data_IF_192235822709
#
_entry.id   IF_192235822709
#
_cell.length_a   1.000
_cell.length_b   1.000
_cell.length_c   1.000
_cell.angle_alpha   90.00
_cell.angle_beta   90.00
_cell.angle_gamma   90.00
#
_symmetry.space_group_name_H-M   'P 1'
#
loop_
_entity.id
_entity.type
_entity.pdbx_description
1 polymer ?
#
# COMPACT_ATOMS: atom_id res chain seq x y z
N UNK A 1 13.83 -7.50 -1.21
CA UNK A 1 13.03 -8.66 -1.06
C UNK A 1 13.49 -10.01 -1.60
N UNK A 2 14.29 -10.62 -0.99
CA UNK A 2 15.05 -11.99 -1.11
C UNK A 2 13.75 -12.46 -1.91
N UNK A 3 13.28 -12.69 -3.32
CA UNK A 3 12.92 -14.10 -4.12
C UNK A 3 13.83 -14.62 -3.48
N UNK A 4 13.19 -15.68 -2.46
CA UNK A 4 13.87 -16.93 -2.15
C UNK A 4 14.47 -17.81 -3.76
N UNK A 5 15.55 -17.78 -4.08
CA UNK A 5 15.82 -18.07 -5.42
C UNK A 5 16.11 -19.84 -4.97
N UNK A 6 15.11 -20.65 -4.87
CA UNK A 6 14.96 -21.93 -4.89
C UNK A 6 16.18 -22.61 -5.63
N UNK A 7 16.78 -22.81 -4.86
CA UNK A 7 18.15 -23.71 -5.72
C UNK A 7 17.40 -25.04 -6.90
N UNK A 8 18.05 -25.52 -7.43
CA UNK A 8 17.94 -26.47 -8.38
C UNK A 8 17.21 -27.39 -7.64
N UNK A 9 17.41 -28.05 -6.16
CA UNK A 9 17.19 -29.28 -5.53
C UNK A 9 15.63 -28.86 -4.99
N UNK A 10 15.57 -27.73 -4.70
CA UNK A 10 14.43 -26.74 -3.96
C UNK A 10 12.85 -26.77 -4.95
N UNK A 11 13.78 -26.47 -6.92
CA UNK A 11 12.49 -26.49 -7.68
C UNK A 11 11.88 -27.71 -7.83
N UNK A 12 13.31 -28.60 -8.10
CA UNK A 12 12.69 -30.18 -8.24
C UNK A 12 12.06 -31.23 -7.17
N UNK A 13 12.34 -30.33 -5.96
CA UNK A 13 11.07 -30.85 -4.83
C UNK A 13 9.92 -30.36 -5.24
N UNK A 14 9.72 -29.13 -5.28
CA UNK A 14 8.56 -28.85 -5.87
C UNK A 14 7.76 -29.35 -7.33
N UNK A 15 8.70 -29.91 -8.09
CA UNK A 15 7.96 -30.55 -9.34
C UNK A 15 7.46 -32.06 -9.17
N UNK A 16 8.19 -32.54 -8.28
CA UNK A 16 8.17 -34.40 -7.52
C UNK A 16 7.15 -33.84 -6.69
N UNK A 17 6.70 -33.18 -5.72
CA UNK A 17 5.56 -33.26 -5.17
C UNK A 17 4.03 -32.63 -6.14
N UNK A 18 4.62 -31.50 -7.77
CA UNK A 18 3.58 -31.40 -8.27
C UNK A 18 3.20 -32.58 -9.29
N UNK A 19 4.08 -33.51 -9.17
CA UNK A 19 3.38 -34.69 -10.25
C UNK A 19 2.69 -35.48 -9.38
N UNK A 20 3.02 -36.05 -8.27
CA UNK A 20 2.92 -37.43 -7.42
C UNK A 20 2.53 -36.81 -6.40
N UNK A 21 2.53 -35.74 -5.84
CA UNK A 21 1.12 -35.32 -4.66
C UNK A 21 0.32 -35.56 -4.22
N UNK A 22 -0.68 -36.14 -3.08
CA UNK A 22 0.30 -36.26 -1.72
C UNK A 22 1.76 -37.06 -2.06
N UNK A 23 2.48 -36.75 -1.64
CA UNK A 23 3.86 -37.95 -1.07
C UNK A 23 4.64 -37.38 0.46
N UNK A 24 5.12 -38.70 0.49
CA UNK A 24 5.86 -38.50 1.82
C UNK A 24 7.42 -38.32 1.76
N UNK A 25 7.74 -37.33 2.75
CA UNK A 25 9.13 -37.09 2.49
C UNK A 25 10.02 -37.95 3.01
N UNK A 26 10.22 -39.22 2.38
CA UNK A 26 10.65 -40.30 2.60
C UNK A 26 11.01 -40.74 1.12
N UNK A 27 9.47 -40.64 0.15
CA UNK A 27 9.32 -40.76 -1.20
C UNK A 27 10.05 -39.93 -1.93
N UNK A 28 10.01 -38.66 -1.39
CA UNK A 28 10.96 -37.29 -2.56
C UNK A 28 12.48 -37.47 -1.95
N UNK A 29 12.87 -37.70 -1.15
CA UNK A 29 14.21 -38.29 -0.79
C UNK A 29 15.06 -39.71 -1.40
N UNK A 30 14.02 -40.44 -1.70
CA UNK A 30 14.10 -41.96 -2.50
C UNK A 30 14.43 -41.38 -4.05
N UNK A 31 13.40 -40.45 -4.71
CA UNK A 31 13.68 -39.68 -6.07
C UNK A 31 15.14 -38.92 -5.73
N UNK A 32 15.06 -38.71 -5.21
CA UNK A 32 15.89 -37.25 -5.02
C UNK A 32 17.63 -38.35 -4.81
N UNK A 33 17.80 -39.73 -4.56
CA UNK A 33 18.90 -40.05 -4.17
C UNK A 33 19.30 -39.60 -2.52
N UNK A 34 18.54 -39.23 -1.99
CA UNK A 34 18.43 -38.28 -0.77
C UNK A 34 18.58 -39.63 0.66
N UNK A 35 18.74 -39.29 1.22
CA UNK A 35 17.83 -39.49 3.13
C UNK A 35 16.98 -38.32 3.41
N UNK A 36 15.92 -38.70 3.86
CA UNK A 36 14.40 -37.97 4.57
C UNK A 36 15.44 -36.79 5.52
N UNK A 37 16.46 -37.59 6.36
CA UNK A 37 17.02 -36.32 7.17
C UNK A 37 17.43 -35.21 6.86
N UNK A 38 18.56 -35.54 5.30
CA UNK A 38 18.96 -34.47 4.61
C UNK A 38 17.98 -32.92 3.77
N UNK A 39 16.92 -33.95 3.48
CA UNK A 39 16.15 -33.02 2.33
C UNK A 39 15.28 -32.28 3.98
N UNK A 40 15.60 -32.73 5.02
CA UNK A 40 14.48 -31.77 5.69
C UNK A 40 14.67 -30.10 5.89
N UNK A 41 15.85 -29.49 5.95
CA UNK A 41 15.53 -28.33 5.70
C UNK A 41 15.33 -27.66 4.28
N UNK A 42 15.27 -28.24 3.17
CA UNK A 42 14.32 -28.18 2.08
C UNK A 42 12.89 -28.23 2.09
N UNK A 43 12.43 -29.18 2.71
CA UNK A 43 11.21 -29.42 2.95
C UNK A 43 10.19 -28.29 3.78
N UNK A 44 11.23 -28.02 4.83
CA UNK A 44 11.13 -27.14 5.85
C UNK A 44 10.84 -25.70 5.40
N UNK A 45 11.96 -25.10 4.62
CA UNK A 45 12.27 -23.77 4.21
C UNK A 45 10.83 -24.09 2.79
N UNK A 46 10.67 -24.84 2.13
CA UNK A 46 9.42 -25.02 0.85
C UNK A 46 8.48 -24.46 1.46
N UNK A 47 7.74 -25.39 3.09
CA UNK A 47 6.52 -25.03 3.73
C UNK A 47 6.63 -23.63 3.99
N UNK A 48 7.64 -23.10 4.86
CA UNK A 48 7.49 -22.11 5.29
C UNK A 48 7.35 -20.93 4.60
N UNK A 49 8.09 -20.95 3.08
CA UNK A 49 7.37 -20.42 2.30
C UNK A 49 6.47 -20.53 1.18
N UNK A 50 5.50 -21.68 2.01
CA UNK A 50 3.98 -21.71 1.10
C UNK A 50 4.27 -22.46 -0.03
N UNK A 51 5.13 -22.83 -0.45
CA UNK A 51 5.08 -23.53 -1.34
C UNK A 51 4.66 -24.96 -1.68
N UNK A 52 4.26 -25.52 -0.20
CA UNK A 52 4.04 -26.87 -0.05
C UNK A 52 3.20 -26.88 1.54
N UNK A 53 2.25 -27.71 1.51
CA UNK A 53 1.33 -27.92 3.02
C UNK A 53 1.71 -28.85 3.40
N UNK A 54 2.22 -29.54 4.86
CA UNK A 54 2.52 -30.89 4.67
C UNK A 54 1.15 -31.30 6.02
N UNK A 55 0.91 -32.43 5.90
CA UNK A 55 -0.12 -33.44 6.64
C UNK A 55 0.32 -34.30 6.86
N UNK A 56 0.33 -34.55 8.86
CA UNK A 56 0.73 -35.93 9.33
C UNK A 56 -0.06 -37.02 8.64
N UNK A 57 0.74 -37.86 8.18
CA UNK A 57 0.40 -39.20 8.11
C UNK A 57 -0.13 -39.37 6.85
N UNK A 58 -0.30 -39.02 5.86
CA UNK A 58 0.03 -38.72 4.41
C UNK A 58 1.25 -37.68 3.31
N UNK A 59 1.75 -36.57 3.91
CA UNK A 59 3.08 -36.16 3.56
C UNK A 59 2.35 -34.68 2.94
N UNK A 60 3.24 -34.09 1.79
CA UNK A 60 3.53 -32.97 1.36
C UNK A 60 3.02 -32.61 0.33
N UNK A 61 1.97 -31.70 -0.27
CA UNK A 61 1.22 -30.89 -1.25
C UNK A 61 1.35 -30.02 -1.39
N UNK A 62 1.44 -29.79 -3.07
CA UNK A 62 1.80 -28.55 -3.59
C UNK A 62 0.26 -27.95 -3.65
N UNK A 63 0.77 -26.68 -2.51
CA UNK A 63 -0.13 -25.62 -2.49
C UNK A 63 -0.65 -24.93 -3.44
N UNK A 64 -0.41 -25.15 -5.24
CA UNK A 64 -1.02 -24.14 -6.18
C UNK A 64 -0.31 -22.77 -6.03
N UNK A 65 0.25 -22.09 -5.08
CA UNK A 65 0.94 -21.05 -4.77
C UNK A 65 2.28 -20.71 -5.59
N UNK A 66 2.53 -20.17 -5.77
CA UNK A 66 3.57 -19.54 -6.43
C UNK A 66 4.43 -18.60 -5.47
N UNK A 67 5.73 -18.00 -5.14
CA UNK A 67 5.97 -17.05 -4.70
C UNK A 67 5.91 -16.26 -5.05
N UNK A 68 4.87 -15.56 -6.00
CA UNK A 68 4.20 -14.37 -6.80
C UNK A 68 2.88 -14.48 -6.00
N UNK A 69 2.15 -15.31 -5.89
CA UNK A 69 0.86 -15.46 -5.02
C UNK A 69 0.96 -15.06 -4.26
N UNK A 70 1.95 -15.42 -3.09
CA UNK A 70 1.93 -15.51 -1.63
C UNK A 70 2.51 -13.78 -1.08
N UNK A 71 3.39 -13.30 -1.87
CA UNK A 71 3.79 -11.93 -1.88
C UNK A 71 2.65 -11.25 -2.45
N UNK A 72 1.57 -11.20 -3.17
CA UNK A 72 0.29 -11.19 -3.77
C UNK A 72 -0.54 -10.45 -2.52
N UNK A 73 -0.77 -11.46 -2.02
CA UNK A 73 -1.80 -11.92 -0.31
C UNK A 73 -0.96 -10.84 0.15
N UNK A 74 0.25 -10.82 0.76
CA UNK A 74 1.26 -10.27 1.78
C UNK A 74 0.71 -8.87 1.64
N UNK A 75 1.32 -8.10 0.16
CA UNK A 75 0.95 -7.35 -0.36
C UNK A 75 -0.40 -6.35 -0.22
N UNK A 76 -1.11 -7.12 -0.21
CA UNK A 76 -2.85 -6.61 -0.21
C UNK A 76 -2.84 -6.41 1.17
N UNK A 77 -2.27 -7.14 2.33
CA UNK A 77 -2.81 -7.02 3.82
C UNK A 77 -1.98 -5.46 4.59
N UNK A 78 -1.38 -5.04 3.73
CA UNK A 78 -0.73 -3.73 3.96
C UNK A 78 -2.02 -2.91 4.47
N UNK A 79 -1.81 -2.32 5.25
CA UNK A 79 -3.10 -1.09 5.71
C UNK A 79 -2.27 0.40 5.07
N UNK A 80 -3.26 1.38 5.32
CA UNK A 80 -3.02 2.93 5.02
C UNK A 80 -2.41 3.01 6.45
N UNK A 81 -2.51 2.87 7.23
CA UNK A 81 -2.51 2.90 8.76
C UNK A 81 -0.75 2.64 9.36
N UNK A 82 -0.19 1.65 8.36
CA UNK A 82 0.86 1.64 8.82
C UNK A 82 1.95 2.31 7.85
N UNK A 83 1.60 3.22 7.10
CA UNK A 83 2.80 4.20 6.23
C UNK A 83 1.55 5.33 5.55
N UNK A 84 0.74 5.85 6.46
CA UNK A 84 -0.12 7.02 6.81
C UNK A 84 1.48 8.43 7.18
N UNK A 85 1.10 9.28 6.63
CA UNK A 85 1.99 11.07 7.02
C UNK A 85 0.71 11.76 7.94
N UNK A 86 1.47 12.61 8.67
CA UNK A 86 0.73 13.89 9.27
C UNK A 86 -0.09 14.16 8.06
N UNK A 87 -1.58 15.33 8.32
CA UNK A 87 -1.94 15.58 7.16
C UNK A 87 -2.12 17.19 7.57
N UNK A 88 -1.85 17.98 6.22
CA UNK A 88 -1.70 19.34 6.29
C UNK A 88 -3.08 19.83 5.96
N UNK A 89 -3.59 20.88 6.91
CA UNK A 89 -4.84 21.36 7.07
C UNK A 89 -4.80 22.80 6.88
N UNK A 90 -5.94 23.57 6.20
CA UNK A 90 -6.41 24.52 6.12
C UNK A 90 -7.92 25.02 6.09
N UNK A 91 -8.16 26.26 6.56
CA UNK A 91 -9.77 26.25 6.55
C UNK A 91 -9.98 26.78 5.16
N UNK A 92 -11.50 26.97 5.05
CA UNK A 92 -11.66 27.06 3.70
C UNK A 92 -11.50 28.39 3.16
N UNK A 93 -12.00 29.40 4.16
CA UNK A 93 -11.69 30.89 3.78
C UNK A 93 -10.01 31.37 3.34
N UNK A 94 -9.06 30.71 3.99
CA UNK A 94 -7.87 31.23 4.02
C UNK A 94 -7.64 31.38 2.50
N UNK A 95 -6.68 32.59 2.13
CA UNK A 95 -5.94 33.09 0.63
C UNK A 95 -5.36 31.53 0.19
N UNK A 96 -5.95 32.29 -1.39
CA UNK A 96 -5.00 31.33 -2.26
C UNK A 96 -3.20 31.80 -1.81
N UNK A 97 -2.81 33.12 -1.31
CA UNK A 97 -1.38 33.21 -1.17
C UNK A 97 -0.68 32.64 0.42
N UNK A 98 -1.88 32.13 1.25
CA UNK A 98 -1.25 31.65 2.74
C UNK A 98 -1.60 30.56 2.30
N UNK A 99 -2.50 29.59 1.50
CA UNK A 99 -2.33 27.96 0.83
C UNK A 99 -0.73 27.97 0.41
N UNK A 100 -0.37 28.99 -1.04
CA UNK A 100 0.69 28.57 -1.02
C UNK A 100 1.91 29.08 0.14
N UNK A 101 1.87 30.28 0.80
CA UNK A 101 3.16 29.86 2.11
C UNK A 101 3.20 28.39 2.69
N UNK A 102 1.63 27.89 3.44
CA UNK A 102 1.27 26.91 4.58
C UNK A 102 2.37 25.86 3.68
N UNK A 103 1.56 25.42 1.85
CA UNK A 103 2.35 24.63 1.43
C UNK A 103 3.92 23.95 1.48
N UNK A 104 4.68 25.41 0.80
CA UNK A 104 5.92 25.82 0.90
C UNK A 104 6.62 25.49 2.65
N UNK A 105 5.80 25.98 3.72
CA UNK A 105 6.70 26.00 5.01
C UNK A 105 6.22 24.49 5.52
N UNK A 106 5.32 23.84 5.46
CA UNK A 106 5.25 22.33 5.63
C UNK A 106 5.51 21.24 4.41
N UNK A 107 6.37 21.87 3.34
CA UNK A 107 6.95 20.57 2.52
C UNK A 107 5.86 20.10 1.80
N UNK A 108 4.89 20.27 1.42
CA UNK A 108 3.92 19.36 0.95
C UNK A 108 3.47 19.33 -0.39
N UNK A 109 2.51 18.83 -1.00
CA UNK A 109 2.01 18.95 -2.44
C UNK A 109 0.55 18.78 -2.30
N UNK A 110 -0.05 18.90 -1.43
CA UNK A 110 -1.51 18.79 -1.32
C UNK A 110 -1.93 19.20 0.14
N UNK A 111 -3.00 20.08 0.52
CA UNK A 111 -3.34 20.55 1.13
C UNK A 111 -5.02 20.16 1.35
N UNK A 112 -5.37 19.63 2.55
CA UNK A 112 -6.50 19.87 2.71
C UNK A 112 -7.12 20.58 3.46
N UNK A 113 -8.72 20.97 2.76
CA UNK A 113 -9.98 22.10 3.28
C UNK A 113 -10.37 22.00 4.03
N UNK A 114 -10.54 22.26 5.35
CA UNK A 114 -11.27 21.69 6.76
C UNK A 114 -12.35 23.07 6.51
N UNK A 115 -13.35 23.14 7.69
CA UNK A 115 -14.69 24.11 7.63
C UNK A 115 -14.06 24.34 9.00
N UNK A 116 -14.80 25.25 10.01
CA UNK A 116 -14.53 25.35 11.10
C UNK A 116 -14.99 24.44 12.13
N UNK A 117 -15.52 22.94 12.05
CA UNK A 117 -15.97 21.91 12.52
C UNK A 117 -14.87 20.97 12.45
N UNK A 118 -13.62 21.62 11.82
CA UNK A 118 -12.57 20.55 11.30
C UNK A 118 -13.03 19.70 10.23
N UNK A 119 -13.96 19.76 9.32
CA UNK A 119 -14.58 18.50 9.26
C UNK A 119 -14.01 18.70 7.36
N UNK A 120 -13.87 17.85 6.68
CA UNK A 120 -13.12 17.78 5.27
C UNK A 120 -14.36 18.75 4.34
N UNK A 121 -13.83 19.52 3.64
CA UNK A 121 -14.96 20.33 2.95
C UNK A 121 -14.13 20.32 1.25
N UNK A 122 -12.79 20.45 1.24
CA UNK A 122 -11.80 20.34 -0.15
C UNK A 122 -10.42 19.86 0.20
N UNK A 123 -10.09 19.54 -1.37
CA UNK A 123 -8.57 19.34 -1.23
C UNK A 123 -8.01 20.40 -2.16
N UNK A 124 -7.17 20.77 -2.42
CA UNK A 124 -6.08 21.80 -2.96
C UNK A 124 -4.66 20.93 -3.13
N UNK A 125 -4.43 21.05 -4.24
CA UNK A 125 -3.50 20.54 -4.79
C UNK A 125 -2.32 21.65 -5.39
N UNK A 126 -0.61 20.91 -5.63
CA UNK A 126 0.25 21.83 -6.04
C UNK A 126 -0.73 22.84 -7.72
N UNK A 127 -0.97 21.96 -8.51
CA UNK A 127 -1.64 21.98 -9.87
C UNK A 127 -2.27 23.22 -9.43
N UNK A 128 -3.66 23.08 -8.92
CA UNK A 128 -4.40 24.09 -8.40
C UNK A 128 -3.97 25.52 -7.97
N UNK A 129 -3.46 25.47 -6.95
CA UNK A 129 -2.65 26.60 -6.53
C UNK A 129 -1.99 27.56 -8.03
N UNK A 130 -1.55 26.21 -8.72
CA UNK A 130 -0.54 27.14 -10.01
C UNK A 130 -1.28 27.16 -11.18
N UNK A 131 -2.50 26.91 -10.78
CA UNK A 131 -3.24 26.86 -12.35
C UNK A 131 -3.78 28.52 -11.48
N UNK A 132 -4.24 28.82 -10.38
CA UNK A 132 -4.99 30.08 -10.19
C UNK A 132 -3.77 31.31 -9.66
N UNK A 133 -2.52 31.09 -9.35
CA UNK A 133 -1.58 31.56 -9.57
C UNK A 133 -1.49 32.66 -11.09
N UNK A 134 -1.66 31.80 -12.12
CA UNK A 134 -1.60 32.03 -13.64
C UNK A 134 -2.41 32.91 -13.88
N UNK A 135 -3.64 33.07 -13.50
CA UNK A 135 -5.00 33.78 -13.07
C UNK A 135 -4.64 35.15 -13.48
N UNK A 136 -5.89 35.96 -13.93
CA UNK A 136 -5.47 37.48 -13.49
C UNK A 136 -6.15 38.08 -11.81
N UNK A 137 -6.38 37.25 -11.09
CA UNK A 137 -7.30 37.40 -9.78
C UNK A 137 -6.34 37.79 -9.08
N UNK A 138 -6.20 38.55 -7.74
CA UNK A 138 -5.90 38.76 -6.88
C UNK A 138 -5.79 37.46 -5.96
N UNK A 139 -4.87 36.80 -5.25
CA UNK A 139 -4.47 36.18 -4.95
C UNK A 139 -5.03 36.09 -3.56
N UNK A 140 -4.48 37.24 -3.02
CA UNK A 140 -4.16 37.82 -1.22
C UNK A 140 -5.49 37.63 -1.11
N UNK A 141 -6.78 38.40 -1.83
CA UNK A 141 -8.03 37.98 -1.62
C UNK A 141 -8.27 36.57 -2.19
N UNK A 142 -8.45 35.95 -2.82
CA UNK A 142 -8.86 35.39 -3.10
C UNK A 142 -8.78 33.59 -2.20
N UNK A 143 -10.12 33.47 -1.99
CA UNK A 143 -10.42 32.62 -0.72
C UNK A 143 -10.56 30.79 -1.42
N UNK A 144 -9.72 30.52 -0.73
CA UNK A 144 -8.98 28.94 -1.51
C UNK A 144 -10.68 28.04 -2.00
N UNK A 145 -11.67 28.00 -0.50
CA UNK A 145 -12.85 27.53 -1.18
C UNK A 145 -13.42 27.35 -2.58
N UNK A 146 -12.76 28.64 -3.32
CA UNK A 146 -13.57 28.77 -4.87
C UNK A 146 -12.44 28.25 -5.92
N UNK A 147 -11.16 27.62 -5.54
CA UNK A 147 -10.44 26.58 -6.55
C UNK A 147 -10.70 25.68 -6.03
N UNK A 148 -10.77 25.08 -4.78
CA UNK A 148 -10.37 23.74 -4.19
C UNK A 148 -11.30 22.47 -4.98
N UNK A 149 -10.62 21.66 -5.40
CA UNK A 149 -11.68 20.36 -5.80
C UNK A 149 -12.74 20.08 -4.16
N UNK A 150 -13.82 20.05 -4.78
CA UNK A 150 -15.28 19.51 -3.59
C UNK A 150 -15.70 18.08 -3.54
N UNK A 151 -16.35 17.77 -2.53
CA UNK A 151 -17.05 16.87 -2.87
C UNK A 151 -18.67 16.96 -3.70
N UNK A 152 -18.49 15.54 -4.51
CA UNK A 152 -18.41 14.33 -3.94
C UNK A 152 -16.81 14.04 -4.55
N UNK A 153 -16.31 14.69 -5.15
CA UNK A 153 -14.95 14.34 -6.25
C UNK A 153 -13.65 14.30 -5.65
N UNK A 154 -13.78 14.27 -4.04
CA UNK A 154 -12.91 14.24 -3.70
C UNK A 154 -12.62 12.35 -2.59
N UNK A 155 -11.62 11.86 -3.84
CA UNK A 155 -10.71 10.53 -3.13
C UNK A 155 -10.24 10.75 -1.99
N UNK A 156 -10.65 9.99 -0.67
CA UNK A 156 -10.57 9.77 0.16
C UNK A 156 -10.20 8.03 0.49
N UNK A 157 -9.80 8.10 2.14
CA UNK A 157 -9.56 6.89 2.45
C UNK A 157 -9.29 6.39 4.33
N UNK A 158 -10.12 5.49 4.53
CA UNK A 158 -10.03 5.11 5.73
C UNK A 158 -8.47 4.60 6.38
N UNK A 159 -8.27 3.74 7.15
CA UNK A 159 -6.94 3.49 8.04
C UNK A 159 -7.31 2.39 7.77
N UNK A 160 -8.14 1.21 7.60
CA UNK A 160 -8.00 0.04 7.51
C UNK A 160 -7.95 -0.50 5.90
N UNK A 161 -8.26 0.89 4.96
CA UNK A 161 -7.81 0.21 4.19
C UNK A 161 -6.91 -0.30 3.15
N UNK A 162 -7.03 -0.88 2.31
CA UNK A 162 -5.49 -1.33 1.24
C UNK A 162 -4.72 -0.69 0.72
N UNK A 163 -3.46 -0.39 1.58
CA UNK A 163 -2.33 0.29 1.02
C UNK A 163 -2.18 0.43 -0.40
N UNK A 164 -2.86 -1.17 -1.26
CA UNK A 164 -2.71 -1.13 -2.30
C UNK A 164 -3.82 -0.93 -3.31
N UNK A 165 -5.42 -1.18 -2.61
CA UNK A 165 -5.86 -0.26 -3.41
C UNK A 165 -6.01 1.14 -3.69
N UNK A 166 -5.39 2.10 -2.45
CA UNK A 166 -4.88 3.60 -2.36
C UNK A 166 -4.06 3.84 -3.80
N UNK A 167 -3.00 2.99 -3.64
CA UNK A 167 -2.14 2.85 -4.94
C UNK A 167 -2.51 2.89 -6.18
N UNK A 168 -3.37 1.84 -6.42
CA UNK A 168 -4.69 2.04 -7.67
C UNK A 168 -5.20 3.23 -7.80
N UNK A 169 -6.27 3.85 -6.75
CA UNK A 169 -6.70 4.92 -6.78
C UNK A 169 -5.79 6.62 -7.60
N UNK A 170 -5.11 6.45 -6.35
CA UNK A 170 -4.13 7.57 -7.06
C UNK A 170 -3.12 7.19 -8.61
N UNK A 171 -2.37 6.58 -8.98
CA UNK A 171 -2.56 6.11 -10.63
C UNK A 171 -3.94 6.28 -11.30
N UNK A 172 -5.53 5.61 -11.22
CA UNK A 172 -6.56 5.96 -12.21
C UNK A 172 -6.59 7.47 -11.67
N UNK A 173 -6.81 7.85 -10.96
CA UNK A 173 -7.06 9.38 -10.71
C UNK A 173 -6.45 10.53 -10.98
N UNK A 174 -4.59 9.77 -11.28
CA UNK A 174 -3.21 10.92 -11.51
C UNK A 174 -3.31 11.73 -10.84
N UNK A 175 -3.28 11.71 -9.51
CA UNK A 175 -3.53 12.69 -8.16
C UNK A 175 -2.70 12.27 -7.18
N UNK A 176 -1.56 13.14 -6.37
CA UNK A 176 -0.38 12.65 -5.67
C UNK A 176 -0.45 12.26 -4.26
N UNK A 177 -1.92 12.67 -3.72
CA UNK A 177 -2.27 12.69 -2.24
C UNK A 177 -3.41 12.22 -2.30
N UNK A 178 -4.44 11.96 -0.65
CA UNK A 178 -5.75 11.40 -0.91
C UNK A 178 -5.86 11.95 1.07
N UNK A 179 -6.40 12.29 1.46
CA UNK A 179 -6.70 12.08 3.11
C UNK A 179 -7.01 11.12 3.44
N UNK A 180 -6.56 10.55 4.52
CA UNK A 180 -7.11 10.08 5.36
C UNK A 180 -7.99 10.45 6.31
N UNK A 181 -9.42 9.90 6.47
CA UNK A 181 -10.31 10.42 7.36
C UNK A 181 -11.48 9.09 8.39
N UNK A 182 -11.62 9.78 9.39
CA UNK A 182 -12.64 9.09 10.09
C UNK A 182 -13.97 9.58 9.57
N UNK A 183 -14.73 8.76 9.91
CA UNK A 183 -16.46 8.92 10.14
C UNK A 183 -16.83 8.97 11.00
N UNK A 184 -17.17 10.19 11.56
CA UNK A 184 -17.63 10.73 12.74
C UNK A 184 -19.32 11.27 12.96
N UNK A 185 -19.79 11.49 14.26
CA UNK A 185 -21.73 12.25 13.77
C UNK A 185 -21.54 12.91 13.37
N UNK A 186 -20.55 14.18 13.33
CA UNK A 186 -20.32 15.56 12.64
C UNK A 186 -20.32 15.63 11.10
N UNK A 187 -19.14 14.50 10.63
CA UNK A 187 -18.68 14.34 9.29
C UNK A 187 -17.42 13.58 9.63
N UNK A 188 -16.75 14.06 8.13
CA UNK A 188 -15.46 13.41 7.62
C UNK A 188 -14.27 14.26 8.63
N UNK A 189 -13.52 13.63 9.47
CA UNK A 189 -12.74 14.23 10.02
C UNK A 189 -10.90 13.63 9.56
N UNK A 190 -10.40 14.58 9.31
CA UNK A 190 -8.98 14.29 8.57
C UNK A 190 -8.49 13.87 9.68
N UNK A 191 -7.90 12.63 9.79
CA UNK A 191 -6.76 12.00 10.99
C UNK A 191 -5.63 11.85 10.00
N UNK A 192 -5.40 11.81 9.10
CA UNK A 192 -3.92 11.33 7.84
C UNK A 192 -3.50 11.57 6.35
N UNK A 193 -2.82 11.50 5.94
CA UNK A 193 -2.22 11.91 4.45
C UNK A 193 -1.82 10.97 4.06
N UNK A 194 -2.21 9.97 3.10
CA UNK A 194 -0.88 9.19 1.99
C UNK A 194 -0.77 9.68 0.94
N UNK A 195 0.29 9.43 0.21
CA UNK A 195 1.05 9.81 -0.77
C UNK A 195 1.79 9.18 -1.59
N UNK A 196 1.99 9.01 -3.29
CA UNK A 196 3.00 8.44 -3.62
C UNK A 196 4.30 8.10 -3.09
N UNK A 197 4.73 8.88 -2.57
CA UNK A 197 5.71 8.94 -1.80
C UNK A 197 5.91 7.91 -0.46
N UNK A 198 4.86 7.66 0.24
CA UNK A 198 4.08 6.61 1.26
C UNK A 198 4.17 5.44 0.54
N UNK A 199 3.73 5.49 -0.64
CA UNK A 199 3.40 3.39 -1.61
C UNK A 199 4.74 3.75 -1.72
N UNK A 200 5.96 4.56 -1.91
CA UNK A 200 7.28 3.96 -2.73
C UNK A 200 7.85 3.50 -0.99
N UNK A 201 7.94 4.29 0.08
CA UNK A 201 8.80 4.00 1.40
C UNK A 201 8.12 2.26 1.39
N UNK A 202 6.70 2.08 1.16
CA UNK A 202 6.30 0.88 1.57
C UNK A 202 6.64 -0.14 0.57
N UNK A 203 6.97 0.02 -0.36
CA UNK A 203 7.72 -0.71 -1.78
C UNK A 203 9.50 -0.85 -1.45
N UNK A 204 9.96 0.42 -0.87
CA UNK A 204 11.56 0.03 -0.23
C UNK A 204 11.25 -0.91 0.72
N UNK A 205 10.46 -0.97 1.99
CA UNK A 205 10.39 -1.43 3.19
C UNK A 205 9.96 -2.74 2.82
N UNK A 206 9.04 -3.21 2.24
CA UNK A 206 9.17 -4.55 1.50
C UNK A 206 10.34 -5.22 0.76
N UNK A 207 11.41 -4.46 0.37
CA UNK A 207 12.55 -5.08 -0.47
C UNK A 207 13.19 -5.10 0.93
N UNK A 208 13.11 -4.20 1.84
CA UNK A 208 14.47 -4.51 2.96
C UNK A 208 14.45 -5.17 4.17
N UNK A 209 13.15 -5.81 3.89
CA UNK A 209 12.43 -6.99 5.07
C UNK A 209 12.60 -6.12 6.71
N UNK A 210 11.83 -4.74 6.33
CA UNK A 210 11.31 -3.82 7.33
C UNK A 210 10.06 -4.00 7.66
#
# INVERSE_FOLDING_TARGET
>A
MIIIELNKRQEHIIQIVKDHGPITGESIAAQLGLTRATLRPDLAILTMAGYLEARPRVGYFYTGKTGGQLLSEAVKKIKVQDYQSRPVVIDKNVSVYDAICTMFLEDVGTLFVVDQMTLLVGVVSRKDLLRASLGKQDLTSLPVNIIMTRMPNIAMCRREDSLYDIAMELIERQIDAMPVVKDTKQGLEVIGRITKTNITRAFVNLVNNE
#
